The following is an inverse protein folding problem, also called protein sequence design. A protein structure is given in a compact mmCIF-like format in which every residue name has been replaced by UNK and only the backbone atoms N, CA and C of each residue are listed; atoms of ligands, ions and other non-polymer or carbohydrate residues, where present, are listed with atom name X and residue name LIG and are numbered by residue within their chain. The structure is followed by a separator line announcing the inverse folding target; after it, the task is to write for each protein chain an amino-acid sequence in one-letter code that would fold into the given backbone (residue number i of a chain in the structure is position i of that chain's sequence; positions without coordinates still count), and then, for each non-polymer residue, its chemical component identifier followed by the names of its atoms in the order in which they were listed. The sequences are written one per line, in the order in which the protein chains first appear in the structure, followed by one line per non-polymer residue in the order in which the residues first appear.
data_IF_102225012820
#
_entry.id   IF_102225012820
#
_cell.length_a   1.000
_cell.length_b   1.000
_cell.length_c   1.000
_cell.angle_alpha   90.00
_cell.angle_beta   90.00
_cell.angle_gamma   90.00
#
_symmetry.space_group_name_H-M   'P 1'
#
loop_
_entity.id
_entity.type
_entity.pdbx_description
1 polymer ?
#
# COMPACT_ATOMS: atom_id res chain seq x y z
N UNK A 1 3.30 -4.10 -12.21
CA UNK A 1 2.51 -5.04 -13.23
C UNK A 1 1.84 -4.22 -14.43
N UNK A 2 2.24 -5.20 -15.79
CA UNK A 2 1.68 -5.01 -17.00
C UNK A 2 1.00 -5.64 -17.62
N UNK A 3 -0.15 -5.36 -18.42
CA UNK A 3 -1.05 -6.39 -19.06
C UNK A 3 -0.84 -5.77 -20.40
N UNK A 4 -0.75 -7.01 -21.60
CA UNK A 4 -0.18 -7.21 -22.31
C UNK A 4 -0.99 -8.67 -23.21
N UNK A 5 -1.58 -8.37 -23.94
CA UNK A 5 -2.66 -8.81 -25.02
C UNK A 5 -3.80 -9.99 -23.82
N UNK A 6 -4.66 -9.04 -23.61
CA UNK A 6 -5.22 -9.61 -22.44
C UNK A 6 -4.65 -10.35 -21.30
N UNK A 7 -3.77 -10.66 -21.06
CA UNK A 7 -3.18 -10.84 -19.78
C UNK A 7 -2.12 -9.78 -19.16
N UNK A 8 -2.02 -10.38 -17.65
CA UNK A 8 -1.39 -9.58 -16.52
C UNK A 8 0.04 -10.46 -16.61
N UNK A 9 0.89 -9.64 -16.66
CA UNK A 9 2.58 -10.12 -15.61
C UNK A 9 2.98 -9.40 -14.98
N UNK A 10 3.67 -10.36 -13.74
CA UNK A 10 4.34 -9.55 -12.63
C UNK A 10 5.35 -9.07 -13.22
N UNK A 11 6.55 -8.58 -12.40
CA UNK A 11 7.90 -7.80 -12.59
C UNK A 11 8.45 -8.87 -13.65
N UNK A 12 8.98 -9.73 -13.12
CA UNK A 12 10.16 -11.24 -13.54
C UNK A 12 9.27 -11.87 -14.56
N UNK A 13 8.19 -11.23 -15.10
CA UNK A 13 7.84 -12.15 -16.73
C UNK A 13 6.58 -12.62 -16.27
N UNK A 14 6.70 -13.20 -15.04
CA UNK A 14 5.16 -14.74 -14.77
C UNK A 14 3.63 -13.69 -14.89
N UNK A 15 2.98 -14.88 -15.24
CA UNK A 15 1.60 -14.40 -15.49
C UNK A 15 0.95 -14.73 -14.37
N UNK A 16 0.01 -13.68 -14.15
CA UNK A 16 -1.33 -13.41 -12.59
C UNK A 16 -2.43 -13.58 -13.01
N UNK A 17 -3.32 -14.32 -12.51
CA UNK A 17 -4.23 -14.53 -12.87
C UNK A 17 -5.51 -12.96 -12.60
N UNK A 18 -6.34 -12.89 -13.41
CA UNK A 18 -7.24 -11.78 -13.42
C UNK A 18 -7.77 -11.69 -11.75
N UNK A 19 -8.11 -12.44 -11.35
CA UNK A 19 -9.03 -12.13 -9.44
C UNK A 19 -7.84 -11.89 -8.48
N UNK A 20 -6.57 -12.06 -8.83
CA UNK A 20 -5.30 -11.61 -8.51
C UNK A 20 -4.81 -9.86 -8.43
N UNK A 21 -5.67 -9.49 -8.95
CA UNK A 21 -5.07 -7.90 -9.67
C UNK A 21 -6.25 -7.30 -9.23
N UNK A 22 -5.71 -5.77 -8.19
CA UNK A 22 -6.26 -4.90 -8.01
C UNK A 22 -6.32 -3.42 -9.19
N UNK A 23 -7.43 -3.06 -9.60
CA UNK A 23 -7.85 -2.45 -10.73
C UNK A 23 -7.75 -1.26 -9.75
N UNK A 24 -7.00 0.45 -10.30
CA UNK A 24 -7.17 1.38 -9.60
C UNK A 24 -7.77 2.63 -10.31
N UNK A 25 -8.58 3.41 -10.08
CA UNK A 25 -9.64 4.35 -10.92
C UNK A 25 -8.34 5.37 -11.51
N UNK A 26 -7.83 5.93 -10.61
CA UNK A 26 -6.64 6.56 -10.84
C UNK A 26 -4.78 6.04 -11.14
N UNK A 27 -4.41 6.07 -11.85
CA UNK A 27 -2.65 5.38 -11.92
C UNK A 27 -2.30 5.88 -10.64
N UNK A 28 -1.37 4.77 -10.12
CA UNK A 28 -0.14 5.26 -9.11
C UNK A 28 1.03 4.71 -9.61
N UNK A 29 1.97 5.82 -9.23
CA UNK A 29 3.20 5.57 -10.08
C UNK A 29 3.05 5.00 -11.47
N UNK A 30 2.09 5.52 -12.26
CA UNK A 30 1.90 5.39 -13.49
C UNK A 30 1.13 3.75 -13.69
N UNK A 31 0.63 3.21 -12.96
CA UNK A 31 0.25 2.02 -13.30
C UNK A 31 -1.33 1.95 -12.58
N UNK A 32 -2.46 1.11 -13.41
CA UNK A 32 -3.69 1.19 -12.48
C UNK A 32 -3.79 -0.33 -12.24
N UNK A 33 -2.84 -1.43 -12.63
CA UNK A 33 -2.93 -2.55 -12.07
C UNK A 33 -2.08 -3.06 -11.36
N UNK A 34 -2.32 -3.45 -9.80
CA UNK A 34 -1.75 -3.98 -9.05
C UNK A 34 -1.79 -5.47 -8.55
N UNK A 35 -0.75 -6.13 -7.94
CA UNK A 35 -1.26 -7.37 -7.09
C UNK A 35 -2.01 -7.17 -5.71
N UNK A 36 -2.95 -8.31 -5.71
CA UNK A 36 -3.86 -7.23 -5.46
C UNK A 36 -3.81 -8.50 -3.86
N UNK A 37 -3.59 -7.53 -2.80
CA UNK A 37 -3.19 -8.17 -1.22
C UNK A 37 -4.74 -8.90 -0.94
N UNK A 38 -4.03 -9.92 -0.22
CA UNK A 38 -4.74 -11.46 0.39
C UNK A 38 -5.65 -10.32 1.43
N UNK A 39 -7.12 -11.31 1.62
CA UNK A 39 -7.40 -10.63 2.99
C UNK A 39 -6.68 -11.28 4.12
N UNK A 40 -6.17 -12.03 4.22
CA UNK A 40 -4.90 -12.49 5.57
C UNK A 40 -3.75 -11.71 5.41
N UNK A 41 -3.47 -11.20 4.62
CA UNK A 41 -2.15 -9.69 4.41
C UNK A 41 -3.08 -8.41 5.24
N UNK A 42 -3.94 -7.80 4.84
CA UNK A 42 -4.38 -6.73 5.25
C UNK A 42 -4.90 -7.17 6.89
N UNK A 43 -5.76 -8.20 7.16
CA UNK A 43 -5.79 -8.70 8.74
C UNK A 43 -4.35 -8.55 9.86
N UNK A 44 -3.44 -9.56 8.67
CA UNK A 44 -2.21 -9.72 9.53
C UNK A 44 -1.55 -8.08 9.65
N UNK A 45 -1.86 -7.32 8.54
CA UNK A 45 -1.37 -5.81 9.21
C UNK A 45 -1.93 -5.19 9.72
N UNK A 46 -3.43 -5.41 10.00
CA UNK A 46 -3.95 -4.56 10.91
C UNK A 46 -3.99 -5.20 12.49
N UNK A 47 -3.85 -6.43 12.72
CA UNK A 47 -3.04 -6.62 13.94
C UNK A 47 -1.31 -6.77 14.10
N UNK A 48 -0.62 -6.08 13.37
CA UNK A 48 0.71 -5.60 13.87
C UNK A 48 0.57 -4.20 14.01
N UNK A 49 0.07 -3.72 13.17
CA UNK A 49 -0.67 -2.10 13.35
C UNK A 49 -0.82 -1.93 14.97
N UNK A 50 -1.59 -2.77 15.40
CA UNK A 50 -2.66 -2.17 16.46
C UNK A 50 -1.54 -2.87 17.63
N UNK A 51 -0.84 -3.65 17.12
CA UNK A 51 0.20 -4.09 18.37
C UNK A 51 0.95 -3.03 18.74
N UNK A 52 1.61 -2.53 17.72
CA UNK A 52 2.60 -1.69 17.67
C UNK A 52 2.47 -0.22 17.92
N UNK A 53 1.05 0.12 18.00
CA UNK A 53 0.30 0.94 18.18
C UNK A 53 0.19 1.18 20.04
N UNK A 54 -0.18 -0.06 20.46
CA UNK A 54 0.07 -0.06 21.61
C UNK A 54 1.01 -0.21 22.61
N UNK A 55 2.06 -1.02 21.56
CA UNK A 55 3.13 -1.51 22.50
C UNK A 55 4.37 -0.49 22.81
N UNK A 56 3.90 0.65 21.78
CA UNK A 56 5.12 1.29 21.71
C UNK A 56 5.01 2.83 21.34
N UNK A 57 3.60 2.98 21.29
CA UNK A 57 2.79 4.19 21.78
C UNK A 57 3.40 5.29 20.12
N UNK A 58 2.96 4.33 18.81
CA UNK A 58 3.05 4.66 17.62
C UNK A 58 1.66 5.50 16.96
N UNK A 59 1.57 6.76 16.66
CA UNK A 59 0.42 7.39 16.21
C UNK A 59 -0.06 6.53 14.75
N UNK A 60 -0.68 5.97 14.95
CA UNK A 60 -1.19 4.82 13.55
C UNK A 60 -2.44 4.97 13.25
N UNK A 61 -2.59 6.61 13.02
CA UNK A 61 -3.79 7.17 12.39
C UNK A 61 -3.67 7.39 10.76
N UNK A 62 -4.64 6.88 10.12
CA UNK A 62 -4.42 7.33 8.82
C UNK A 62 -4.17 8.22 8.14
N UNK A 63 -3.82 8.84 7.36
CA UNK A 63 -3.47 10.44 6.69
C UNK A 63 -3.31 9.97 4.95
N UNK A 64 -3.69 10.63 4.21
CA UNK A 64 -3.93 10.61 2.75
C UNK A 64 -2.77 10.59 2.39
N UNK A 65 -1.82 11.64 3.10
CA UNK A 65 -0.29 12.21 2.30
C UNK A 65 0.63 11.31 2.28
N UNK A 66 0.26 9.86 2.80
CA UNK A 66 1.47 8.79 3.37
C UNK A 66 1.92 8.18 1.67
N UNK A 67 1.06 8.51 0.71
CA UNK A 67 1.48 7.96 -0.73
C UNK A 67 2.29 8.54 -1.32
N UNK A 68 2.82 9.54 -1.29
CA UNK A 68 3.28 10.92 -1.86
C UNK A 68 4.98 10.81 -0.45
N UNK A 69 5.78 11.62 -1.08
CA UNK A 69 6.77 11.98 -0.24
C UNK A 69 6.03 13.34 0.68
N UNK A 70 6.65 13.20 1.94
CA UNK A 70 5.87 14.08 2.81
C UNK A 70 6.83 14.65 3.82
N UNK A 71 6.87 15.89 4.30
CA UNK A 71 7.84 16.46 5.29
C UNK A 71 7.67 15.79 6.67
N UNK A 72 6.21 15.28 7.05
CA UNK A 72 6.15 15.02 8.97
C UNK A 72 7.35 13.37 8.40
N UNK A 73 7.00 12.62 7.33
CA UNK A 73 7.90 11.00 7.42
C UNK A 73 9.59 12.06 7.41
N UNK A 74 9.66 12.79 6.63
CA UNK A 74 11.25 13.03 6.65
C UNK A 74 11.87 13.89 7.60
N UNK A 75 10.92 13.93 8.39
CA UNK A 75 11.53 14.79 9.50
C UNK A 75 11.29 13.71 11.24
N UNK A 76 10.97 12.30 10.69
CA UNK A 76 11.17 11.26 11.43
C UNK A 76 9.79 11.49 12.36
N UNK A 77 8.91 12.21 12.38
CA UNK A 77 7.74 11.90 13.22
C UNK A 77 6.87 11.19 13.89
N UNK A 78 6.49 10.79 14.79
CA UNK A 78 5.63 9.79 15.32
C UNK A 78 4.33 9.42 14.18
N UNK A 79 4.08 8.23 13.43
CA UNK A 79 3.11 8.05 12.74
C UNK A 79 3.51 6.89 12.19
N UNK A 80 2.08 6.68 10.95
CA UNK A 80 2.23 5.80 10.17
C UNK A 80 2.45 5.78 8.75
N UNK A 81 3.33 5.83 8.08
CA UNK A 81 3.91 5.97 7.20
C UNK A 81 3.96 4.99 5.66
N UNK A 82 4.34 5.09 4.74
CA UNK A 82 4.61 4.07 3.74
C UNK A 82 6.55 4.62 3.04
N UNK A 83 6.85 3.40 2.65
CA UNK A 83 8.04 3.86 1.72
C UNK A 83 7.99 4.90 1.00
N UNK A 84 6.77 5.39 0.52
CA UNK A 84 6.44 6.33 -0.73
C UNK A 84 6.74 7.66 0.22
N UNK A 85 6.23 7.87 1.10
CA UNK A 85 6.31 9.13 1.93
C UNK A 85 7.52 9.59 2.29
N UNK A 86 9.00 8.38 2.10
CA UNK A 86 10.54 9.22 2.25
C UNK A 86 10.97 8.74 1.11
N UNK A 87 10.43 8.08 0.10
CA UNK A 87 11.23 7.55 -1.52
C UNK A 87 10.21 7.53 -2.50
N UNK A 88 10.48 9.02 -3.49
CA UNK A 88 9.53 8.47 -4.54
C UNK A 88 9.68 7.94 -5.61
N UNK A 89 11.10 7.01 -5.40
CA UNK A 89 11.33 5.89 -6.44
C UNK A 89 11.11 4.57 -5.78
N UNK A 90 9.82 4.38 -5.02
CA UNK A 90 9.25 3.54 -4.10
C UNK A 90 7.97 2.96 -4.70
N UNK A 91 7.23 2.14 -4.81
CA UNK A 91 6.17 1.51 -5.07
C UNK A 91 5.94 0.37 -4.27
N UNK A 92 6.24 -0.07 -3.13
CA UNK A 92 6.05 -1.81 -2.72
C UNK A 92 4.78 -1.76 -1.95
N UNK A 93 4.17 -0.55 -1.62
CA UNK A 93 2.74 -0.07 -1.30
C UNK A 93 2.09 0.73 -2.02
N UNK A 94 1.14 -0.10 -2.44
CA UNK A 94 0.04 0.93 -2.85
C UNK A 94 -1.38 1.19 -2.70
N UNK A 95 -1.86 2.31 -2.56
CA UNK A 95 -3.09 2.56 -2.42
C UNK A 95 -4.26 1.92 -3.24
N UNK A 96 -4.11 0.54 -2.11
CA UNK A 96 -5.15 -0.55 -2.79
C UNK A 96 -6.45 0.06 -1.71
N UNK A 97 -7.67 0.07 -2.41
CA UNK A 97 -8.74 0.52 -1.50
C UNK A 97 -9.21 -0.07 -0.33
N UNK A 98 -9.07 -1.55 0.25
CA UNK A 98 -9.07 -2.41 0.80
C UNK A 98 -8.37 -2.08 1.88
N UNK A 99 -7.08 -2.00 1.65
CA UNK A 99 -6.14 -1.44 2.55
C UNK A 99 -6.26 -0.29 3.41
N UNK A 100 -6.71 1.00 2.34
CA UNK A 100 -6.55 2.09 3.15
C UNK A 100 -8.44 1.51 3.81
N UNK A 101 -9.62 1.24 3.76
CA UNK A 101 -10.61 1.03 4.07
C UNK A 101 -9.82 0.51 5.86
N UNK A 102 -9.17 -0.43 5.37
CA UNK A 102 -8.22 -0.68 7.08
C UNK A 102 -8.15 0.27 7.85
N UNK A 103 -7.07 0.99 7.09
CA UNK A 103 -6.07 1.77 7.61
C UNK A 103 -7.19 2.87 8.37
N UNK A 104 -8.17 3.27 7.94
CA UNK A 104 -9.30 4.30 8.04
C UNK A 104 -10.04 3.64 9.27
N UNK A 105 -9.63 2.17 9.41
CA UNK A 105 -10.45 1.60 10.52
C UNK A 105 -10.19 1.31 12.37
N UNK A 106 -8.42 2.20 12.14
CA UNK A 106 -8.15 1.86 13.36
C UNK A 106 -8.18 2.86 13.75
#
# INVERSE_FOLDING_TARGET
MVEKDGKFYNYVGGIVDPSEVTFLEKPFKNHKRWHKYSDKQIESLRELLVYLGETYDIDIKYNEDIWTLNKRALKGENGLFTHNSVRVDKSDVYPCPRLIKMLKSL
#
